data_IF_765685834690
#
_entry.id   IF_765685834690
#
_cell.length_a   1.000
_cell.length_b   1.000
_cell.length_c   1.000
_cell.angle_alpha   90.00
_cell.angle_beta   90.00
_cell.angle_gamma   90.00
#
_symmetry.space_group_name_H-M   'P 1'
#
loop_
_entity.id
_entity.type
_entity.pdbx_description
1 polymer ?
#
# COMPACT_ATOMS: atom_id res chain seq x y z
N UNK A 1 12.01 -34.56 19.17
CA UNK A 1 12.35 -33.05 18.22
C UNK A 1 11.66 -32.89 17.73
N UNK A 2 10.74 -31.39 18.45
CA UNK A 2 9.91 -30.50 17.80
C UNK A 2 10.24 -30.26 16.12
N UNK A 3 9.39 -30.38 14.97
CA UNK A 3 9.79 -30.03 13.60
C UNK A 3 9.65 -28.46 13.84
N UNK A 4 9.00 -27.90 14.52
CA UNK A 4 8.91 -26.23 14.39
C UNK A 4 10.12 -25.98 14.73
N UNK A 5 10.52 -26.06 15.93
CA UNK A 5 11.78 -25.54 16.55
C UNK A 5 12.40 -26.18 16.33
N UNK A 6 12.63 -27.13 15.24
CA UNK A 6 14.06 -27.63 14.62
C UNK A 6 14.36 -26.85 13.34
N UNK A 7 13.00 -26.28 12.76
CA UNK A 7 12.90 -25.64 11.48
C UNK A 7 13.57 -23.66 11.92
N UNK A 8 13.26 -23.44 13.15
CA UNK A 8 13.59 -21.87 13.69
C UNK A 8 15.05 -22.41 14.11
N UNK A 9 16.00 -23.20 14.25
CA UNK A 9 17.41 -23.53 14.71
C UNK A 9 18.03 -22.73 13.93
N UNK A 10 17.80 -23.09 12.46
CA UNK A 10 19.15 -22.94 11.61
C UNK A 10 18.09 -21.42 10.66
N UNK A 11 17.46 -20.64 10.85
CA UNK A 11 16.82 -19.46 10.26
C UNK A 11 16.97 -18.09 11.73
N UNK A 12 17.07 -17.09 10.97
CA UNK A 12 16.98 -15.96 11.15
C UNK A 12 15.57 -15.48 12.69
N UNK A 13 15.11 -16.19 12.27
CA UNK A 13 13.60 -15.64 13.32
C UNK A 13 14.28 -15.76 14.79
N UNK A 14 13.35 -14.43 15.36
CA UNK A 14 14.03 -14.04 16.85
C UNK A 14 12.93 -14.54 17.38
N UNK A 15 12.96 -15.98 18.87
CA UNK A 15 12.06 -16.39 19.47
C UNK A 15 11.36 -15.42 20.54
N UNK A 16 10.13 -15.56 20.15
CA UNK A 16 9.45 -15.11 21.41
C UNK A 16 9.70 -15.42 23.09
N UNK A 17 9.42 -14.76 23.94
CA UNK A 17 9.34 -15.54 25.00
C UNK A 17 8.57 -16.59 25.51
N UNK A 18 8.90 -17.42 26.58
CA UNK A 18 7.76 -18.82 26.47
C UNK A 18 6.41 -18.48 27.05
N UNK A 19 5.47 -18.92 26.19
CA UNK A 19 4.04 -18.90 26.72
C UNK A 19 3.55 -19.38 27.85
N UNK A 20 2.88 -18.65 28.74
CA UNK A 20 2.32 -19.26 29.91
C UNK A 20 1.35 -19.95 29.50
N UNK A 21 1.33 -20.92 30.97
CA UNK A 21 0.55 -22.67 30.94
C UNK A 21 -0.82 -21.85 31.04
N UNK A 22 -1.46 -20.71 31.56
CA UNK A 22 -2.36 -19.97 31.33
C UNK A 22 -2.91 -19.33 29.58
N UNK A 23 -2.01 -19.16 29.43
CA UNK A 23 -2.60 -18.05 28.17
C UNK A 23 -2.60 -19.30 26.94
N UNK A 24 -1.88 -20.41 26.92
CA UNK A 24 -2.21 -21.61 26.03
C UNK A 24 -3.55 -21.96 26.28
N UNK A 25 -3.89 -22.00 27.86
CA UNK A 25 -5.49 -22.66 28.28
C UNK A 25 -6.33 -21.77 27.76
N UNK A 26 -5.69 -20.25 28.03
CA UNK A 26 -6.85 -19.68 27.56
C UNK A 26 -7.35 -19.67 25.64
N UNK A 27 -5.93 -19.86 24.97
CA UNK A 27 -6.17 -20.04 23.64
C UNK A 27 -6.79 -21.52 23.47
N UNK A 28 -6.55 -22.70 23.84
CA UNK A 28 -7.64 -23.76 23.40
C UNK A 28 -9.12 -23.56 24.20
N UNK A 29 -9.54 -22.65 24.88
CA UNK A 29 -10.62 -22.26 25.54
C UNK A 29 -11.74 -21.44 25.05
N UNK A 30 -10.39 -21.04 23.82
CA UNK A 30 -11.42 -19.96 22.93
C UNK A 30 -11.39 -21.19 21.48
N UNK A 31 -10.41 -21.91 21.52
CA UNK A 31 -10.63 -23.05 20.13
C UNK A 31 -11.40 -23.99 20.20
N UNK A 32 -11.88 -24.26 21.22
CA UNK A 32 -13.14 -25.34 21.71
C UNK A 32 -12.08 -26.66 21.94
N UNK A 33 -11.12 -26.78 21.67
CA UNK A 33 -9.96 -27.72 21.71
C UNK A 33 -8.85 -27.67 22.24
N UNK A 34 -8.15 -29.00 22.63
CA UNK A 34 -6.71 -28.94 22.91
C UNK A 34 -6.20 -28.69 21.76
N UNK A 35 -4.90 -28.01 22.06
CA UNK A 35 -3.62 -27.81 20.72
C UNK A 35 -2.94 -29.13 20.60
N UNK A 36 -2.48 -29.34 19.47
CA UNK A 36 -1.92 -30.97 19.25
C UNK A 36 -0.26 -30.49 20.00
N UNK A 37 0.22 -31.38 20.94
CA UNK A 37 1.08 -31.71 21.86
C UNK A 37 2.54 -30.73 20.86
N UNK A 38 2.55 -30.91 19.62
CA UNK A 38 3.81 -30.31 19.20
C UNK A 38 3.69 -28.43 18.91
N UNK A 39 2.74 -28.01 18.77
CA UNK A 39 2.34 -26.63 19.13
C UNK A 39 2.08 -26.30 20.63
N UNK A 40 1.83 -26.88 21.27
CA UNK A 40 1.70 -26.96 22.77
C UNK A 40 3.45 -26.65 23.17
N UNK A 41 4.20 -27.39 22.68
CA UNK A 41 5.74 -27.77 22.89
C UNK A 41 5.93 -26.15 22.30
N UNK A 42 5.98 -26.21 20.83
CA UNK A 42 6.44 -24.71 20.70
C UNK A 42 6.22 -23.75 21.50
N UNK A 43 4.89 -23.15 22.22
CA UNK A 43 4.34 -21.97 22.11
C UNK A 43 4.65 -22.24 24.11
N UNK A 44 5.19 -23.44 24.42
CA UNK A 44 5.86 -23.57 25.78
C UNK A 44 7.45 -23.47 25.78
N UNK A 45 8.05 -23.37 24.26
CA UNK A 45 9.13 -22.59 24.11
C UNK A 45 9.68 -21.44 23.56
N UNK A 46 8.87 -20.98 23.28
CA UNK A 46 8.62 -19.82 22.20
C UNK A 46 7.15 -19.16 21.97
N UNK A 47 6.84 -18.14 22.65
CA UNK A 47 5.13 -17.28 22.27
C UNK A 47 5.13 -17.08 21.00
N UNK A 48 5.45 -17.97 19.96
CA UNK A 48 5.73 -17.12 18.23
C UNK A 48 7.52 -16.76 18.36
N UNK A 49 7.40 -16.28 17.25
CA UNK A 49 8.70 -16.19 16.37
C UNK A 49 8.82 -15.21 15.52
N UNK A 50 9.47 -13.74 15.34
CA UNK A 50 9.49 -12.99 14.37
C UNK A 50 10.52 -13.04 13.86
N UNK A 51 10.89 -13.15 12.54
CA UNK A 51 12.15 -12.80 11.44
C UNK A 51 11.61 -11.07 10.98
N UNK A 52 12.21 -10.63 11.18
CA UNK A 52 12.89 -9.16 10.67
C UNK A 52 13.76 -9.03 9.38
N UNK A 53 13.35 -8.16 8.56
CA UNK A 53 14.42 -7.64 7.42
C UNK A 53 15.11 -6.80 8.05
N UNK A 54 16.45 -6.57 7.41
CA UNK A 54 17.29 -5.90 7.59
C UNK A 54 17.38 -4.27 7.92
N UNK A 55 16.34 -3.82 8.06
CA UNK A 55 15.50 -2.44 8.06
C UNK A 55 14.87 -2.70 9.53
N UNK A 56 14.44 -3.81 10.10
CA UNK A 56 13.99 -3.95 11.49
C UNK A 56 12.51 -3.74 11.23
N UNK A 57 11.82 -4.14 9.94
CA UNK A 57 10.51 -4.17 9.75
C UNK A 57 9.76 -6.13 9.98
N UNK A 58 8.98 -5.88 10.07
CA UNK A 58 8.41 -7.90 10.17
C UNK A 58 8.18 -8.16 9.03
N UNK A 59 9.09 -9.31 8.48
CA UNK A 59 9.29 -10.04 7.40
C UNK A 59 8.15 -11.04 7.64
N UNK A 60 8.43 -12.02 8.65
CA UNK A 60 7.62 -12.99 8.71
C UNK A 60 7.51 -13.41 10.06
N UNK A 61 6.19 -13.80 11.02
CA UNK A 61 5.96 -14.07 12.12
C UNK A 61 5.16 -15.17 12.05
N UNK A 62 5.93 -15.89 13.50
CA UNK A 62 5.11 -17.54 14.01
C UNK A 62 4.36 -16.54 14.84
N UNK A 63 3.03 -16.73 15.11
CA UNK A 63 2.04 -15.94 15.79
C UNK A 63 1.92 -16.78 17.12
N UNK A 64 2.07 -15.74 17.78
CA UNK A 64 1.57 -16.05 19.44
C UNK A 64 0.66 -16.32 19.86
N UNK A 65 0.43 -16.82 21.18
CA UNK A 65 -1.06 -17.23 21.93
C UNK A 65 -2.22 -16.04 21.63
N UNK A 66 -1.48 -14.65 21.88
CA UNK A 66 -2.35 -13.59 21.98
C UNK A 66 -3.13 -13.10 20.40
N UNK A 67 -1.67 -13.49 19.06
CA UNK A 67 -2.02 -13.00 18.30
C UNK A 67 -2.87 -14.15 16.94
N UNK A 68 -2.61 -15.19 17.71
CA UNK A 68 -3.85 -16.37 17.01
C UNK A 68 -5.20 -15.93 17.54
N UNK A 69 -5.42 -15.30 18.60
CA UNK A 69 -7.18 -15.02 18.96
C UNK A 69 -7.15 -13.82 18.57
N UNK A 70 -6.73 -12.66 18.04
CA UNK A 70 -6.43 -11.24 17.67
C UNK A 70 -6.79 -11.86 16.05
N UNK A 71 -6.35 -12.66 15.44
CA UNK A 71 -6.16 -12.99 13.86
C UNK A 71 -7.77 -13.48 13.69
N UNK A 72 -7.94 -14.73 14.80
CA UNK A 72 -9.23 -15.10 14.38
C UNK A 72 -10.41 -14.15 14.83
N UNK A 73 -10.25 -13.44 15.93
CA UNK A 73 -11.95 -12.33 15.88
C UNK A 73 -11.72 -11.59 14.79
N UNK A 74 -10.59 -11.15 14.00
CA UNK A 74 -10.75 -10.32 12.90
C UNK A 74 -11.50 -10.69 11.95
N UNK A 75 -10.96 -12.29 11.63
CA UNK A 75 -11.51 -12.47 10.75
C UNK A 75 -13.12 -13.12 10.31
N UNK A 76 -13.25 -13.36 12.52
CA UNK A 76 -15.10 -13.24 12.79
C UNK A 76 -15.74 -12.23 12.60
N UNK A 77 -15.08 -11.14 13.12
CA UNK A 77 -15.61 -9.80 12.73
C UNK A 77 -16.14 -9.35 10.93
N UNK A 78 -14.80 -9.80 10.52
CA UNK A 78 -15.06 -9.47 8.73
C UNK A 78 -15.90 -10.36 8.40
N UNK A 79 -15.79 -12.19 8.78
CA UNK A 79 -17.00 -12.28 8.09
C UNK A 79 -18.55 -12.55 8.44
N UNK A 80 -18.96 -11.98 9.93
CA UNK A 80 -20.06 -11.17 10.13
C UNK A 80 -20.59 -9.98 9.40
N UNK A 81 -19.60 -8.90 8.85
CA UNK A 81 -19.79 -7.73 8.02
C UNK A 81 -20.46 -8.31 7.14
N UNK A 82 -19.49 -9.42 6.10
CA UNK A 82 -19.45 -9.28 4.52
C UNK A 82 -20.77 -10.29 4.43
N UNK A 83 -21.09 -10.98 5.30
CA UNK A 83 -21.78 -12.43 5.12
C UNK A 83 -23.30 -12.39 5.73
N UNK A 84 -22.96 -11.31 7.14
CA UNK A 84 -24.07 -10.97 8.19
C UNK A 84 -24.26 -12.19 9.06
N UNK A 85 -25.44 -12.21 9.93
CA UNK A 85 -25.69 -12.96 11.09
C UNK A 85 -25.59 -15.07 10.47
N UNK A 86 -25.78 -14.96 9.24
CA UNK A 86 -25.55 -16.28 8.47
C UNK A 86 -24.53 -17.00 7.75
N UNK A 87 -23.18 -16.24 7.89
CA UNK A 87 -21.90 -16.19 7.07
C UNK A 87 -21.82 -17.97 7.93
N UNK A 88 -21.60 -18.35 8.74
CA UNK A 88 -21.68 -19.83 9.54
C UNK A 88 -22.02 -20.83 8.64
N UNK A 89 -23.00 -20.59 7.60
CA UNK A 89 -24.10 -21.22 6.77
C UNK A 89 -23.57 -21.10 5.44
N UNK A 90 -22.89 -19.90 4.83
CA UNK A 90 -22.01 -19.82 3.31
C UNK A 90 -21.38 -20.94 3.12
N UNK A 91 -21.85 -21.22 2.01
CA UNK A 91 -20.55 -22.74 1.62
C UNK A 91 -19.28 -21.52 0.74
N UNK A 92 -18.81 -21.78 0.72
CA UNK A 92 -17.20 -21.46 -0.17
C UNK A 92 -17.17 -21.75 -1.81
N UNK A 93 -17.55 -20.38 -2.56
CA UNK A 93 -18.01 -21.07 -3.94
C UNK A 93 -17.51 -21.82 -4.95
N UNK A 94 -15.78 -21.70 -4.30
CA UNK A 94 -14.83 -23.19 -5.08
C UNK A 94 -13.82 -23.22 -3.68
N UNK A 95 -14.93 -24.21 -2.86
CA UNK A 95 -13.84 -25.20 -2.12
C UNK A 95 -13.03 -26.59 -2.68
N UNK A 96 -11.67 -26.33 -2.64
CA UNK A 96 -10.68 -27.05 -2.89
C UNK A 96 -10.83 -28.86 -2.11
N UNK A 97 -10.66 -29.85 -2.91
CA UNK A 97 -10.96 -31.47 -2.48
C UNK A 97 -9.63 -31.18 -0.66
N UNK A 98 -10.34 -31.08 -0.06
CA UNK A 98 -9.78 -31.41 1.30
C UNK A 98 -9.90 -30.35 2.24
N UNK A 99 -10.50 -29.08 1.96
CA UNK A 99 -10.41 -27.76 2.91
C UNK A 99 -12.15 -28.17 3.06
N UNK A 100 -12.50 -27.63 4.76
CA UNK A 100 -13.79 -27.21 4.75
C UNK A 100 -14.70 -26.11 3.82
N UNK A 101 -15.74 -26.71 3.33
CA UNK A 101 -16.65 -25.97 2.48
C UNK A 101 -17.42 -24.96 3.80
N UNK A 102 -16.67 -23.86 4.02
CA UNK A 102 -17.48 -23.36 5.03
C UNK A 102 -16.43 -22.24 5.07
N UNK A 103 -17.18 -20.47 5.37
CA UNK A 103 -15.71 -19.55 5.20
C UNK A 103 -15.49 -19.23 6.31
N UNK A 104 -15.38 -20.14 7.62
CA UNK A 104 -14.68 -20.13 8.85
C UNK A 104 -14.94 -21.70 9.79
N UNK A 105 -13.74 -22.08 9.35
CA UNK A 105 -13.96 -23.41 10.64
C UNK A 105 -13.72 -23.06 12.27
N UNK A 106 -14.22 -23.41 13.25
CA UNK A 106 -14.05 -23.25 14.78
C UNK A 106 -12.30 -23.55 14.91
N UNK A 107 -11.83 -24.58 14.07
CA UNK A 107 -10.55 -25.54 14.28
C UNK A 107 -10.05 -25.26 13.08
N UNK A 108 -10.16 -24.18 12.83
CA UNK A 108 -8.72 -23.21 11.83
C UNK A 108 -8.12 -22.55 12.71
N UNK A 109 -6.92 -22.79 13.20
CA UNK A 109 -5.58 -22.15 13.77
C UNK A 109 -4.59 -21.45 13.24
N UNK A 110 -4.85 -20.29 12.73
CA UNK A 110 -3.64 -19.26 12.62
C UNK A 110 -2.91 -19.55 13.46
N UNK A 111 -1.24 -19.45 12.78
CA UNK A 111 0.16 -20.05 13.48
C UNK A 111 0.63 -19.04 12.83
N UNK A 112 1.34 -18.94 11.56
CA UNK A 112 2.08 -18.29 10.74
C UNK A 112 1.51 -17.06 9.58
N UNK A 113 1.83 -15.89 9.36
CA UNK A 113 2.02 -14.83 9.09
C UNK A 113 2.96 -14.16 8.29
N UNK A 114 3.00 -13.95 7.15
CA UNK A 114 4.23 -13.51 6.06
C UNK A 114 3.50 -12.26 5.38
N UNK A 115 4.19 -11.82 4.15
CA UNK A 115 3.56 -10.55 3.18
C UNK A 115 2.31 -11.20 2.19
N UNK A 116 2.57 -12.87 2.29
CA UNK A 116 1.47 -13.80 1.09
C UNK A 116 0.30 -13.57 1.93
N UNK A 117 0.30 -13.59 2.98
CA UNK A 117 -1.17 -14.12 4.17
C UNK A 117 -1.03 -14.52 5.42
N UNK A 118 -2.05 -15.22 5.80
CA UNK A 118 -2.12 -16.21 7.00
C UNK A 118 -2.43 -17.09 6.46
N UNK A 119 -1.68 -18.30 7.32
CA UNK A 119 -1.44 -19.59 7.43
C UNK A 119 -2.08 -19.63 8.29
N UNK A 120 -2.85 -20.99 7.91
CA UNK A 120 -3.96 -21.45 9.46
C UNK A 120 -3.70 -23.49 8.89
N UNK A 121 -4.06 -23.63 10.03
CA UNK A 121 -4.51 -25.46 10.21
C UNK A 121 -5.62 -25.50 10.08
N UNK A 122 -5.67 -26.70 9.48
CA UNK A 122 -6.85 -27.16 9.27
C UNK A 122 -7.13 -28.59 9.33
N UNK A 123 -7.98 -28.72 11.00
CA UNK A 123 -8.71 -29.37 11.87
C UNK A 123 -9.82 -30.07 11.33
N UNK A 124 -10.52 -30.15 10.73
CA UNK A 124 -12.33 -30.22 9.98
C UNK A 124 -12.43 -31.23 9.75
N UNK A 125 -11.68 -32.12 8.80
CA UNK A 125 -11.79 -32.65 7.94
C UNK A 125 -10.92 -33.86 8.00
N UNK A 126 -9.76 -33.78 8.33
CA UNK A 126 -8.71 -34.97 7.73
C UNK A 126 -8.30 -35.37 9.10
N UNK A 127 -7.83 -36.60 9.30
CA UNK A 127 -7.14 -37.28 10.46
C UNK A 127 -5.35 -36.24 10.89
N UNK A 128 -5.14 -35.81 9.43
CA UNK A 128 -4.03 -35.12 9.55
C UNK A 128 -4.27 -34.01 9.38
N UNK A 129 -3.92 -32.54 9.77
CA UNK A 129 -4.31 -31.65 9.59
C UNK A 129 -3.96 -30.69 8.32
N UNK A 130 -4.31 -30.25 7.14
CA UNK A 130 -3.61 -29.53 5.92
C UNK A 130 -3.27 -27.92 6.12
N UNK A 131 -2.99 -27.78 5.95
CA UNK A 131 -2.25 -26.31 5.93
C UNK A 131 -2.30 -25.44 4.89
N UNK A 132 -3.34 -24.69 5.35
CA UNK A 132 -4.05 -23.86 4.19
C UNK A 132 -3.30 -21.97 4.46
N UNK A 133 -3.28 -21.45 3.14
CA UNK A 133 -3.23 -19.87 3.27
C UNK A 133 -4.49 -19.44 2.98
N UNK A 134 -4.65 -18.33 3.97
CA UNK A 134 -5.87 -17.73 3.40
C UNK A 134 -5.33 -16.27 3.57
N UNK A 135 -5.79 -16.39 2.03
CA UNK A 135 -4.95 -15.15 0.82
C UNK A 135 -6.87 -14.09 0.48
N UNK A 136 -6.45 -12.81 0.75
CA UNK A 136 -7.28 -11.67 0.55
C UNK A 136 -8.19 -12.24 -1.00
N UNK A 137 -9.56 -12.48 -1.26
CA UNK A 137 -10.04 -12.53 -2.74
C UNK A 137 -9.51 -11.61 -3.74
N UNK A 138 -10.04 -11.46 -5.01
CA UNK A 138 -9.64 -10.50 -5.84
C UNK A 138 -10.16 -9.14 -5.59
N UNK A 139 -11.49 -9.03 -5.03
CA UNK A 139 -12.17 -7.80 -4.32
C UNK A 139 -11.71 -7.57 -3.23
N UNK A 140 -10.80 -8.09 -2.54
CA UNK A 140 -10.53 -7.85 -0.89
C UNK A 140 -11.59 -7.83 -0.13
N UNK A 141 -12.67 -8.27 -0.13
CA UNK A 141 -13.99 -8.39 -0.14
C UNK A 141 -14.45 -9.91 0.76
N UNK A 142 -13.67 -11.21 0.45
CA UNK A 142 -13.34 -11.92 1.29
C UNK A 142 -11.92 -12.79 1.85
N UNK A 143 -11.64 -13.65 2.07
CA UNK A 143 -10.35 -14.72 2.07
C UNK A 143 -10.89 -15.95 1.30
N UNK A 144 -9.82 -15.98 0.48
CA UNK A 144 -9.60 -17.29 -0.64
C UNK A 144 -8.74 -18.06 0.11
N UNK A 145 -9.80 -19.70 0.97
CA UNK A 145 -8.69 -20.66 1.35
C UNK A 145 -7.97 -21.13 0.12
N UNK A 146 -6.76 -21.26 0.14
CA UNK A 146 -5.56 -21.82 -0.96
C UNK A 146 -4.71 -23.29 -0.08
N UNK A 147 -5.18 -24.31 -0.50
CA UNK A 147 -4.27 -25.54 -0.25
C UNK A 147 -2.78 -25.30 -0.39
N UNK A 148 -2.42 -25.13 0.88
CA UNK A 148 -0.59 -25.10 0.85
C UNK A 148 0.17 -26.07 1.35
N UNK A 149 -0.52 -27.17 2.36
CA UNK A 149 0.68 -28.27 1.82
C UNK A 149 -0.84 -29.37 2.59
N UNK A 150 -0.28 -30.60 2.67
CA UNK A 150 -1.01 -31.43 2.83
C UNK A 150 -1.20 -32.06 4.18
N UNK A 151 0.47 -31.56 4.89
CA UNK A 151 0.75 -31.79 6.11
C UNK A 151 2.28 -31.03 6.54
N UNK A 152 2.18 -30.56 8.13
CA UNK A 152 3.36 -29.74 8.58
C UNK A 152 4.43 -29.74 8.36
N UNK A 153 4.83 -31.27 8.03
CA UNK A 153 6.22 -31.60 7.73
C UNK A 153 6.60 -30.67 6.37
N UNK A 154 5.35 -31.50 5.69
CA UNK A 154 5.85 -31.03 3.99
C UNK A 154 5.92 -29.85 3.98
N UNK A 155 5.43 -28.68 4.69
CA UNK A 155 5.26 -27.31 4.61
C UNK A 155 6.61 -26.72 5.55
N UNK A 156 7.07 -27.82 6.32
CA UNK A 156 8.18 -26.99 7.10
C UNK A 156 9.36 -27.24 6.00
N UNK A 157 9.76 -28.86 5.62
CA UNK A 157 10.51 -29.06 4.38
C UNK A 157 10.98 -27.75 3.51
N UNK A 158 9.55 -27.35 3.16
CA UNK A 158 9.32 -26.28 1.75
C UNK A 158 10.12 -24.91 2.86
N UNK A 159 9.30 -24.53 3.85
CA UNK A 159 10.11 -23.41 4.43
C UNK A 159 12.06 -23.88 4.70
N UNK A 160 12.57 -24.80 4.76
CA UNK A 160 13.76 -24.74 5.23
C UNK A 160 14.91 -25.50 3.99
N UNK A 161 14.38 -25.81 2.72
CA UNK A 161 14.86 -26.28 1.63
C UNK A 161 15.29 -25.20 0.70
N UNK A 162 14.79 -24.13 0.54
CA UNK A 162 14.44 -22.86 0.11
C UNK A 162 15.38 -21.67 0.89
N UNK A 163 16.32 -21.79 1.05
CA UNK A 163 17.38 -20.49 1.82
C UNK A 163 16.56 -19.44 1.94
N UNK A 164 15.79 -18.91 2.98
CA UNK A 164 14.83 -18.05 3.36
C UNK A 164 13.87 -17.97 2.43
N UNK A 165 12.36 -17.78 2.65
CA UNK A 165 11.56 -17.34 1.01
C UNK A 165 11.89 -15.95 0.47
N UNK A 166 12.66 -15.76 -0.17
CA UNK A 166 13.11 -15.06 -1.10
C UNK A 166 11.54 -15.00 -2.11
N UNK A 167 10.73 -13.97 -2.23
CA UNK A 167 9.68 -13.97 -2.63
C UNK A 167 8.94 -14.47 -4.35
N UNK A 168 10.06 -14.46 -4.82
CA UNK A 168 10.33 -15.36 -6.14
C UNK A 168 9.78 -16.56 -6.10
N UNK A 169 9.78 -17.63 -5.12
CA UNK A 169 9.66 -19.13 -5.02
C UNK A 169 8.22 -19.12 -4.54
N UNK A 170 7.67 -18.39 -3.81
CA UNK A 170 6.04 -18.39 -3.43
C UNK A 170 5.26 -17.83 -4.41
N UNK A 171 5.32 -16.59 -5.19
CA UNK A 171 5.01 -16.03 -6.12
C UNK A 171 4.68 -17.66 -7.25
N UNK A 172 6.60 -17.76 -7.81
CA UNK A 172 5.73 -18.83 -8.78
C UNK A 172 5.22 -20.06 -8.61
N UNK A 173 5.13 -20.45 -7.27
CA UNK A 173 3.74 -21.34 -6.99
C UNK A 173 2.64 -20.80 -6.23
N UNK A 174 1.82 -19.88 -6.17
CA UNK A 174 1.30 -18.97 -6.29
C UNK A 174 0.45 -18.83 -7.86
N UNK A 175 0.94 -18.56 -8.64
CA UNK A 175 1.33 -18.43 -10.01
C UNK A 175 0.81 -19.67 -10.53
N UNK A 176 1.83 -20.43 -10.39
CA UNK A 176 1.79 -21.78 -10.89
C UNK A 176 0.14 -22.82 -10.83
N UNK A 177 -0.12 -22.37 -9.38
CA UNK A 177 -1.00 -22.78 -9.12
C UNK A 177 -3.07 -22.03 -9.73
N UNK A 178 -2.71 -20.80 -9.42
CA UNK A 178 -3.16 -19.97 -10.02
C UNK A 178 -3.44 -20.09 -11.86
N UNK A 179 -2.55 -20.99 -12.20
CA UNK A 179 -2.45 -21.02 -13.96
C UNK A 179 -3.02 -22.07 -14.28
N UNK A 180 -3.00 -23.36 -12.81
CA UNK A 180 -3.32 -24.84 -13.57
C UNK A 180 -5.12 -24.41 -13.63
N UNK A 181 -5.75 -23.24 -12.67
CA UNK A 181 -7.08 -23.14 -12.62
C UNK A 181 -7.58 -22.06 -13.74
N UNK A 182 -6.80 -21.49 -14.44
CA UNK A 182 -7.21 -20.22 -15.28
C UNK A 182 -7.76 -19.13 -14.42
N UNK A 183 -7.45 -18.26 -13.93
CA UNK A 183 -7.62 -17.58 -12.55
C UNK A 183 -7.06 -16.51 -12.82
N UNK A 184 -5.50 -16.02 -14.04
CA UNK A 184 -4.93 -15.30 -14.35
C UNK A 184 -5.24 -14.22 -15.61
N UNK A 185 -6.61 -14.36 -16.28
CA UNK A 185 -7.17 -13.57 -17.44
C UNK A 185 -7.79 -12.61 -16.56
N UNK A 186 -8.33 -12.30 -15.45
CA UNK A 186 -9.08 -11.10 -14.60
C UNK A 186 -8.05 -10.61 -13.42
N UNK A 187 -7.49 -11.03 -12.81
CA UNK A 187 -6.12 -10.20 -11.69
C UNK A 187 -5.33 -9.40 -12.28
N UNK A 188 -5.74 -7.78 -12.43
CA UNK A 188 -4.90 -7.00 -12.14
C UNK A 188 -4.35 -6.31 -10.80
N UNK A 189 -3.13 -7.34 -10.76
CA UNK A 189 -2.12 -6.93 -9.68
C UNK A 189 -2.12 -6.05 -8.59
N UNK A 190 -2.72 -6.62 -7.45
CA UNK A 190 -2.68 -6.25 -6.00
C UNK A 190 -1.07 -5.59 -5.41
N UNK A 191 -1.21 -4.35 -6.16
CA UNK A 191 0.39 -3.92 -4.94
C UNK A 191 0.48 -3.85 -3.63
N UNK A 192 1.47 -4.36 -3.32
CA UNK A 192 1.55 -5.10 -1.60
C UNK A 192 0.81 -4.42 -0.77
N UNK A 193 0.74 -4.70 0.45
CA UNK A 193 0.62 -3.92 1.36
C UNK A 193 1.88 -3.62 2.89
N UNK A 194 2.93 -2.75 1.97
CA UNK A 194 3.59 -2.48 2.52
C UNK A 194 3.89 -1.13 3.07
N UNK A 195 3.24 -0.21 2.91
CA UNK A 195 3.22 0.70 3.77
C UNK A 195 2.11 1.03 5.19
N UNK A 196 2.70 0.91 6.20
CA UNK A 196 2.03 0.99 7.67
C UNK A 196 0.99 2.56 7.71
N UNK A 197 1.50 3.41 6.44
CA UNK A 197 0.85 4.59 6.11
C UNK A 197 -0.12 4.67 4.91
N UNK A 198 -1.37 5.11 4.66
CA UNK A 198 -1.68 5.48 3.15
C UNK A 198 -1.63 7.10 3.04
N UNK A 199 -2.08 7.52 1.98
CA UNK A 199 -2.02 8.55 1.76
C UNK A 199 -2.75 9.81 2.46
N UNK A 200 -4.41 9.34 3.06
CA UNK A 200 -5.17 10.23 4.04
C UNK A 200 -4.36 10.07 5.28
N UNK A 201 -3.25 9.33 6.10
CA UNK A 201 -2.79 9.23 7.27
C UNK A 201 -1.94 10.42 7.07
N UNK A 202 -1.64 10.65 5.75
CA UNK A 202 -0.35 11.72 5.74
C UNK A 202 -0.98 13.24 5.94
N UNK A 203 -2.16 13.32 5.41
CA UNK A 203 -3.30 14.81 5.85
C UNK A 203 -3.63 14.34 7.34
N UNK A 204 -3.57 13.12 7.98
CA UNK A 204 -3.86 13.52 9.35
C UNK A 204 -5.91 12.89 9.43
N UNK A 205 -5.71 11.54 8.56
CA UNK A 205 -7.12 10.62 8.43
C UNK A 205 -6.70 9.48 8.49
N UNK A 206 -6.71 8.92 9.80
CA UNK A 206 -6.32 7.84 9.90
C UNK A 206 -7.85 7.03 9.55
N UNK A 207 -7.48 5.95 7.99
CA UNK A 207 -8.61 5.39 7.78
C UNK A 207 -8.05 3.91 7.95
N UNK A 208 -8.15 3.45 8.70
CA UNK A 208 -8.22 2.33 8.97
C UNK A 208 -8.99 0.67 8.68
N UNK A 209 -10.19 1.28 8.91
CA UNK A 209 -11.22 0.59 8.49
C UNK A 209 -12.55 0.91 7.71
N UNK A 210 -13.49 0.50 7.05
CA UNK A 210 -14.59 1.07 6.49
C UNK A 210 -15.26 1.92 7.41
N UNK A 211 -15.63 1.78 8.59
CA UNK A 211 -16.16 2.79 9.56
C UNK A 211 -15.31 4.12 9.51
N UNK A 212 -14.40 4.26 9.55
CA UNK A 212 -13.32 5.40 9.66
C UNK A 212 -13.82 6.09 8.32
N UNK A 213 -13.38 5.35 6.96
CA UNK A 213 -14.35 5.96 5.83
C UNK A 213 -15.87 6.50 5.69
N UNK A 214 -16.78 5.87 6.52
CA UNK A 214 -17.44 6.51 6.48
C UNK A 214 -17.92 7.82 7.08
N UNK A 215 -17.09 7.65 8.61
CA UNK A 215 -17.34 8.58 9.09
C UNK A 215 -16.66 9.60 8.94
N UNK A 216 -15.81 9.77 7.63
CA UNK A 216 -14.87 10.94 7.20
C UNK A 216 -15.83 11.62 5.82
N UNK A 217 -16.63 10.43 5.27
CA UNK A 217 -17.53 10.61 4.41
C UNK A 217 -18.61 11.50 5.00
N UNK A 218 -19.28 11.15 5.88
CA UNK A 218 -20.17 11.48 6.59
C UNK A 218 -19.46 13.30 7.21
N UNK A 219 -18.87 13.29 7.88
CA UNK A 219 -17.95 14.61 7.91
C UNK A 219 -17.94 15.32 7.19
N UNK A 220 -17.75 15.31 5.70
CA UNK A 220 -17.47 15.57 4.78
C UNK A 220 -19.39 16.28 4.30
N UNK A 221 -19.83 15.72 4.59
CA UNK A 221 -21.08 16.04 4.19
C UNK A 221 -21.53 17.15 5.24
N UNK A 222 -20.87 17.68 6.11
CA UNK A 222 -21.23 18.48 6.85
C UNK A 222 -20.25 19.70 6.48
N UNK A 223 -19.63 19.22 5.38
CA UNK A 223 -18.65 21.04 5.51
C UNK A 223 -19.40 21.21 3.73
N UNK A 224 -18.70 22.28 3.64
CA UNK A 224 -18.79 23.44 2.40
C UNK A 224 -18.21 22.71 1.27
N UNK A 225 -18.81 21.97 -0.07
CA UNK A 225 -18.12 21.46 -1.08
C UNK A 225 -18.41 22.08 -2.04
N UNK A 226 -17.26 22.25 -2.47
CA UNK A 226 -17.22 23.06 -4.03
C UNK A 226 -17.74 21.65 -4.98
N UNK A 227 -18.80 21.94 -6.04
CA UNK A 227 -19.02 21.17 -6.45
C UNK A 227 -18.31 21.25 -8.71
N UNK A 228 -17.78 20.56 -9.14
CA UNK A 228 -17.44 20.60 -10.62
C UNK A 228 -17.97 19.21 -11.02
N UNK A 229 -18.88 19.86 -12.18
CA UNK A 229 -19.66 19.09 -13.43
C UNK A 229 -18.59 18.46 -14.15
N UNK A 230 -18.82 16.96 -14.95
CA UNK A 230 -18.15 16.25 -15.44
C UNK A 230 -18.78 15.30 -16.57
N UNK A 231 -18.26 15.33 -18.08
CA UNK A 231 -18.90 13.73 -18.62
C UNK A 231 -19.30 13.21 -17.75
N UNK A 232 -19.05 12.49 -16.67
CA UNK A 232 -19.51 11.11 -16.02
C UNK A 232 -20.08 11.17 -14.84
N UNK A 233 -20.35 12.76 -14.25
CA UNK A 233 -20.53 12.78 -12.98
C UNK A 233 -20.14 13.81 -12.32
N UNK A 234 -19.90 13.70 -11.31
CA UNK A 234 -19.74 15.29 -10.21
C UNK A 234 -18.24 15.19 -9.66
N UNK A 235 -17.53 16.05 -9.16
CA UNK A 235 -16.58 16.16 -7.91
C UNK A 235 -17.10 16.69 -7.02
N UNK A 236 -16.97 16.39 -5.57
CA UNK A 236 -17.10 17.12 -4.66
C UNK A 236 -16.17 17.28 -3.70
N UNK A 237 -14.97 18.29 -4.09
CA UNK A 237 -14.43 18.77 -3.31
C UNK A 237 -14.76 19.86 -1.53
N UNK A 238 -13.70 18.99 -1.24
CA UNK A 238 -13.54 20.03 0.31
C UNK A 238 -12.18 20.81 0.11
N UNK A 239 -12.01 21.80 0.82
CA UNK A 239 -10.85 22.40 0.39
C UNK A 239 -10.82 23.06 2.28
N UNK A 240 -9.90 23.14 2.91
CA UNK A 240 -9.88 23.86 3.71
C UNK A 240 -9.65 25.24 4.08
N UNK A 241 -10.91 26.16 4.11
CA UNK A 241 -11.61 27.36 3.85
C UNK A 241 -10.21 28.42 4.15
N UNK A 242 -9.60 28.31 5.19
CA UNK A 242 -8.97 29.54 6.24
C UNK A 242 -7.63 29.61 5.73
N UNK A 243 -6.94 28.83 4.92
CA UNK A 243 -5.56 29.05 3.95
C UNK A 243 -5.41 28.78 2.58
N UNK A 244 -4.89 29.97 1.81
CA UNK A 244 -4.57 29.65 0.52
C UNK A 244 -3.79 28.23 0.25
N UNK A 245 -3.42 27.48 1.19
CA UNK A 245 -2.46 26.49 1.22
C UNK A 245 -3.03 25.60 2.30
N UNK A 246 -3.62 23.93 2.07
CA UNK A 246 -4.38 23.62 2.96
C UNK A 246 -4.91 21.97 2.18
N UNK A 247 -5.68 21.09 3.60
CA UNK A 247 -5.95 20.00 2.72
C UNK A 247 -7.26 19.96 1.98
N UNK A 248 -7.01 19.23 0.92
CA UNK A 248 -8.37 18.68 -0.07
C UNK A 248 -8.65 17.43 -0.07
N UNK A 249 -9.66 16.82 -0.28
CA UNK A 249 -10.47 15.62 -0.58
C UNK A 249 -11.46 15.90 -1.86
N UNK A 250 -11.44 15.03 -2.80
CA UNK A 250 -11.96 14.89 -3.96
C UNK A 250 -13.25 14.03 -3.49
N UNK A 251 -14.08 13.62 -3.58
CA UNK A 251 -15.11 12.85 -3.84
C UNK A 251 -15.83 13.02 -5.28
N UNK A 252 -15.30 11.87 -6.01
CA UNK A 252 -15.92 12.04 -7.10
C UNK A 252 -17.62 10.75 -7.06
N UNK A 253 -18.66 10.98 -7.36
CA UNK A 253 -19.90 10.57 -7.86
C UNK A 253 -20.47 10.26 -9.65
N UNK A 254 -21.10 9.12 -10.07
CA UNK A 254 -21.79 8.94 -10.81
C UNK A 254 -22.69 10.40 -11.25
N UNK A 255 -23.28 10.04 -12.62
CA UNK A 255 -24.75 10.88 -12.62
C UNK A 255 -25.62 10.57 -12.09
N UNK A 256 -26.09 9.29 -11.43
CA UNK A 256 -27.02 8.94 -10.37
C UNK A 256 -26.80 9.06 -8.67
N UNK A 257 -25.09 9.71 -8.53
CA UNK A 257 -24.85 10.10 -7.05
C UNK A 257 -24.24 9.01 -6.70
N UNK A 258 -23.93 7.50 -7.23
CA UNK A 258 -23.26 6.76 -6.44
C UNK A 258 -21.90 7.11 -6.12
N UNK A 259 -21.46 7.46 -5.37
CA UNK A 259 -19.98 7.15 -5.04
C UNK A 259 -18.93 6.26 -5.88
N UNK A 260 -17.71 7.05 -6.13
CA UNK A 260 -16.83 6.37 -7.43
C UNK A 260 -15.54 6.46 -6.69
N UNK A 261 -15.28 7.44 -6.19
CA UNK A 261 -13.55 7.92 -5.38
C UNK A 261 -13.49 8.83 -4.34
N UNK A 262 -12.50 8.44 -3.45
CA UNK A 262 -12.21 9.95 -2.63
C UNK A 262 -10.60 9.58 -2.93
N UNK A 263 -10.12 10.74 -3.64
CA UNK A 263 -8.63 11.48 -3.51
C UNK A 263 -8.14 12.20 -2.46
N UNK A 264 -7.24 12.09 -1.60
CA UNK A 264 -6.78 12.85 -1.05
C UNK A 264 -5.75 13.81 -1.90
N UNK A 265 -5.58 15.18 -1.19
CA UNK A 265 -4.76 15.93 -2.13
C UNK A 265 -4.01 17.53 -0.99
N UNK A 266 -3.26 17.62 -1.85
CA UNK A 266 -2.69 19.27 -0.56
C UNK A 266 -2.29 19.85 -1.17
N UNK A 267 -3.24 21.12 -1.60
CA UNK A 267 -3.04 23.01 -2.02
C UNK A 267 -1.47 23.54 -1.61
N UNK A 268 -0.33 22.99 -2.31
CA UNK A 268 0.98 23.67 -1.41
C UNK A 268 1.24 24.48 -2.31
N UNK A 269 2.43 25.32 -2.40
CA UNK A 269 2.60 26.60 -3.16
C UNK A 269 4.19 25.76 -4.40
N UNK A 270 4.28 24.57 -4.27
CA UNK A 270 5.05 23.85 -5.35
C UNK A 270 4.64 23.88 -6.52
N UNK A 271 5.72 24.95 -7.22
CA UNK A 271 4.92 24.94 -9.10
C UNK A 271 6.16 24.18 -10.29
N UNK A 272 5.87 23.29 -10.44
CA UNK A 272 6.57 22.99 -11.59
C UNK A 272 5.90 23.01 -12.77
N UNK A 273 6.96 23.59 -13.98
CA UNK A 273 5.86 23.53 -15.50
C UNK A 273 6.63 22.26 -16.08
N UNK A 274 5.38 22.06 -16.74
CA UNK A 274 5.36 20.57 -17.43
C UNK A 274 4.89 20.86 -19.13
N UNK A 275 5.04 19.59 -19.80
CA UNK A 275 4.55 19.42 -20.71
C UNK A 275 4.18 18.11 -21.15
N UNK A 276 2.69 18.36 -20.90
CA UNK A 276 1.63 17.24 -20.98
C UNK A 276 1.79 16.83 -22.32
N UNK A 277 1.66 15.07 -22.22
CA UNK A 277 1.52 14.33 -23.30
C UNK A 277 0.65 13.37 -23.73
N UNK A 278 0.17 12.90 -23.05
CA UNK A 278 -0.90 11.69 -22.73
C UNK A 278 -2.04 12.17 -20.93
N UNK A 279 -2.88 11.69 -21.31
CA UNK A 279 -3.97 11.15 -20.29
C UNK A 279 -4.09 10.02 -20.16
N UNK A 280 -3.89 8.83 -19.35
CA UNK A 280 -3.41 7.75 -18.86
C UNK A 280 -4.85 7.21 -17.64
N UNK A 281 -5.65 6.29 -18.32
CA UNK A 281 -6.83 5.88 -17.41
C UNK A 281 -5.49 4.73 -16.84
N UNK A 282 -6.10 4.89 -15.53
CA UNK A 282 -5.54 3.69 -14.65
C UNK A 282 -6.27 2.60 -13.80
N UNK A 283 -7.39 3.05 -14.28
CA UNK A 283 -8.79 2.47 -13.59
C UNK A 283 -9.73 1.84 -14.50
N UNK A 284 -10.62 0.97 -14.36
CA UNK A 284 -12.00 1.00 -14.87
C UNK A 284 -12.66 2.00 -14.35
N UNK A 285 -12.27 3.10 -13.82
CA UNK A 285 -12.72 4.23 -13.11
C UNK A 285 -12.57 5.78 -13.74
N UNK A 286 -13.74 6.10 -14.62
CA UNK A 286 -13.66 7.67 -15.57
C UNK A 286 -13.10 8.98 -14.25
N UNK A 287 -13.18 8.88 -13.49
CA UNK A 287 -13.07 10.27 -12.40
C UNK A 287 -11.42 9.50 -11.88
N UNK A 288 -10.66 8.48 -11.86
CA UNK A 288 -9.29 8.40 -11.55
C UNK A 288 -8.55 8.21 -13.03
N UNK A 289 -7.44 8.98 -13.09
CA UNK A 289 -6.46 9.05 -14.10
C UNK A 289 -5.08 9.64 -13.96
N UNK A 290 -4.29 9.20 -14.72
CA UNK A 290 -2.65 9.84 -14.77
C UNK A 290 -2.62 10.80 -15.85
N UNK A 291 -1.90 12.01 -15.73
CA UNK A 291 -0.50 12.82 -16.64
C UNK A 291 0.52 12.29 -16.40
N UNK A 292 0.95 12.07 -18.14
CA UNK A 292 2.27 11.34 -18.59
C UNK A 292 2.91 13.06 -18.95
N UNK A 293 3.94 13.36 -18.16
CA UNK A 293 4.03 14.82 -18.64
C UNK A 293 5.73 14.47 -18.84
N UNK A 294 6.57 15.78 -19.30
CA UNK A 294 7.76 15.87 -19.16
C UNK A 294 8.16 17.38 -18.40
N UNK A 295 8.96 17.14 -17.36
CA UNK A 295 9.45 18.36 -16.79
C UNK A 295 10.34 19.17 -17.24
N UNK A 296 9.79 20.05 -17.15
CA UNK A 296 10.08 21.86 -17.93
C UNK A 296 11.43 22.20 -17.02
N UNK A 297 12.54 23.04 -17.66
CA UNK A 297 13.16 23.70 -16.26
C UNK A 297 12.71 24.93 -16.30
N UNK A 298 13.26 25.74 -14.92
CA UNK A 298 13.36 26.41 -14.42
C UNK A 298 13.98 27.71 -15.44
N UNK A 299 13.90 28.86 -15.59
CA UNK A 299 14.65 29.84 -16.60
C UNK A 299 16.20 29.54 -16.02
N UNK A 300 16.57 29.59 -14.75
CA UNK A 300 17.74 29.72 -14.72
C UNK A 300 18.30 28.21 -14.98
N UNK A 301 18.12 27.12 -15.26
CA UNK A 301 18.79 25.98 -15.68
C UNK A 301 18.43 25.46 -16.92
N UNK A 302 19.00 26.38 -17.61
CA UNK A 302 19.18 26.22 -19.30
C UNK A 302 20.45 25.16 -19.57
N UNK A 303 19.25 24.06 -19.59
CA UNK A 303 19.75 22.77 -20.59
C UNK A 303 19.28 23.75 -22.27
N UNK A 304 20.72 23.32 -22.90
CA UNK A 304 20.53 23.74 -24.48
C UNK A 304 19.18 23.08 -24.77
N UNK A 305 18.24 23.88 -26.14
CA UNK A 305 17.24 23.43 -26.61
C UNK A 305 17.64 22.33 -27.59
N UNK A 306 19.15 21.94 -27.70
CA UNK A 306 19.41 21.11 -28.16
C UNK A 306 19.63 19.64 -28.08
N UNK A 307 19.46 19.28 -26.11
CA UNK A 307 20.15 18.44 -25.66
C UNK A 307 18.78 17.37 -25.74
N UNK A 308 17.94 18.42 -25.29
CA UNK A 308 16.55 17.68 -25.57
C UNK A 308 15.36 18.51 -25.40
N UNK A 309 14.31 18.13 -26.70
CA UNK A 309 13.26 18.96 -27.18
C UNK A 309 12.52 18.39 -26.13
N UNK A 310 12.15 17.22 -25.31
CA UNK A 310 10.93 16.94 -24.43
C UNK A 310 10.60 17.31 -23.25
N UNK A 311 11.90 17.97 -22.31
CA UNK A 311 12.34 18.43 -21.14
C UNK A 311 13.19 17.80 -20.22
N UNK A 312 13.56 18.07 -19.63
CA UNK A 312 14.46 17.80 -18.35
C UNK A 312 14.45 15.71 -17.80
N UNK A 313 12.84 15.63 -17.51
CA UNK A 313 13.24 13.83 -17.33
C UNK A 313 11.04 13.83 -17.87
N UNK A 314 10.57 12.80 -17.81
CA UNK A 314 9.38 11.87 -17.93
C UNK A 314 9.05 11.79 -16.27
N UNK A 315 7.45 12.37 -16.39
CA UNK A 315 7.22 11.88 -14.54
C UNK A 315 5.97 11.71 -15.14
N UNK A 316 5.05 10.46 -14.43
CA UNK A 316 3.36 10.36 -14.03
C UNK A 316 3.19 11.02 -13.45
N UNK A 317 2.40 11.73 -12.81
CA UNK A 317 1.10 11.57 -11.40
C UNK A 317 -0.02 11.28 -11.57
N UNK A 318 -0.67 11.24 -10.80
CA UNK A 318 -2.11 11.00 -10.57
C UNK A 318 -2.92 12.43 -10.68
N UNK A 319 -3.50 12.58 -11.77
CA UNK A 319 -4.27 14.18 -11.97
C UNK A 319 -5.08 14.57 -11.23
N UNK A 320 -5.00 15.34 -10.91
CA UNK A 320 -6.74 15.58 -9.44
C UNK A 320 -7.64 16.19 -10.84
N UNK A 321 -9.31 15.89 -10.77
CA UNK A 321 -10.03 16.37 -11.66
C UNK A 321 -9.70 15.49 -12.87
N UNK A 322 -9.66 14.23 -12.89
CA UNK A 322 -9.19 13.63 -14.28
C UNK A 322 -10.42 14.36 -15.31
N UNK A 323 -10.90 13.70 -15.30
CA UNK A 323 -12.40 13.73 -15.94
C UNK A 323 -12.38 15.34 -16.53
N UNK A 324 -12.71 15.54 -15.52
CA UNK A 324 -13.00 17.28 -15.94
C UNK A 324 -11.61 18.14 -17.03
N UNK A 325 -10.10 17.66 -16.44
CA UNK A 325 -9.29 18.13 -16.77
C UNK A 325 -8.90 17.63 -18.55
N UNK A 326 -9.47 16.44 -18.61
CA UNK A 326 -9.22 15.92 -20.06
C UNK A 326 -10.07 16.44 -21.28
N UNK A 327 -11.03 16.77 -20.15
CA UNK A 327 -12.78 17.63 -21.27
C UNK A 327 -12.32 18.67 -21.50
N UNK A 328 -11.82 19.55 -20.89
CA UNK A 328 -11.17 21.17 -20.46
C UNK A 328 -9.96 21.26 -21.46
N UNK A 329 -9.32 19.82 -21.14
CA UNK A 329 -7.91 19.98 -22.09
C UNK A 329 -7.70 18.80 -22.73
N UNK A 330 -8.55 18.73 -23.98
CA UNK A 330 -7.57 17.71 -24.54
C UNK A 330 -6.51 17.31 -25.35
N UNK A 331 -6.01 16.20 -24.87
CA UNK A 331 -4.38 15.84 -25.61
C UNK A 331 -5.15 15.10 -27.05
N UNK A 332 -4.38 15.74 -28.00
CA UNK A 332 -5.18 15.10 -29.51
C UNK A 332 -3.65 14.39 -29.89
N UNK A 333 -3.62 13.16 -29.99
CA UNK A 333 -2.54 12.16 -30.09
C UNK A 333 -2.12 12.51 -31.84
N UNK A 334 -3.00 12.83 -31.97
CA UNK A 334 -3.10 13.19 -33.69
C UNK A 334 -2.23 13.87 -34.15
N UNK A 335 -2.14 14.97 -33.05
CA UNK A 335 -2.21 16.86 -33.37
C UNK A 335 -0.74 17.00 -32.97
N UNK A 336 0.03 15.81 -32.42
CA UNK A 336 1.04 16.23 -31.67
C UNK A 336 1.60 17.56 -30.76
N UNK A 337 0.62 17.53 -30.16
CA UNK A 337 -0.36 18.88 -29.59
C UNK A 337 0.31 18.94 -27.94
N UNK A 338 1.70 19.81 -27.71
CA UNK A 338 1.98 19.47 -26.39
C UNK A 338 1.72 21.07 -25.40
N UNK A 339 0.95 20.31 -24.38
CA UNK A 339 0.06 21.98 -23.79
C UNK A 339 1.09 21.50 -22.30
N UNK A 340 1.75 23.21 -22.47
CA UNK A 340 2.25 23.75 -21.14
C UNK A 340 1.17 23.71 -20.12
N UNK A 341 1.72 23.27 -19.06
CA UNK A 341 0.81 23.62 -18.04
C UNK A 341 2.23 24.43 -16.68
N UNK A 342 1.59 24.69 -16.11
CA UNK A 342 1.81 24.60 -14.09
C UNK A 342 1.24 23.90 -13.40
N UNK A 343 2.03 22.98 -12.61
CA UNK A 343 1.27 21.56 -12.35
C UNK A 343 1.94 22.26 -10.82
N UNK A 344 1.08 21.99 -8.98
CA UNK A 344 1.01 21.99 -7.73
C UNK A 344 1.51 19.86 -7.68
N UNK A 345 2.77 19.59 -7.42
CA UNK A 345 3.05 18.11 -6.75
C UNK A 345 2.99 17.80 -5.32
N UNK A 346 2.03 17.02 -5.00
CA UNK A 346 1.86 16.39 -3.79
C UNK A 346 2.78 15.04 -3.91
N UNK A 347 3.83 14.82 -2.53
CA UNK A 347 3.95 13.58 -2.81
C UNK A 347 3.63 13.23 -1.69
N UNK A 348 3.21 11.95 -1.45
CA UNK A 348 3.00 10.73 -0.43
C UNK A 348 3.83 9.66 0.14
N UNK A 349 4.66 9.31 0.70
CA UNK A 349 5.55 8.93 1.12
C UNK A 349 5.11 7.49 0.99
N UNK A 350 5.78 6.59 0.65
CA UNK A 350 5.76 5.23 1.25
C UNK A 350 6.89 4.95 2.40
N UNK A 351 8.08 5.36 2.20
CA UNK A 351 8.78 5.67 3.07
C UNK A 351 9.70 6.78 3.42
N UNK A 352 10.24 7.01 4.11
CA UNK A 352 11.45 8.49 4.07
C UNK A 352 12.41 7.89 5.30
N UNK A 353 13.90 8.44 4.65
CA UNK A 353 14.99 8.78 5.06
C UNK A 353 15.01 10.28 5.43
N UNK A 354 15.83 10.32 6.50
CA UNK A 354 15.68 11.93 6.81
C UNK A 354 17.87 12.26 6.96
N UNK A 355 18.16 13.32 6.45
CA UNK A 355 19.52 13.19 6.97
C UNK A 355 20.01 14.99 6.84
N UNK A 356 20.80 14.59 8.06
CA UNK A 356 21.02 16.48 8.60
C UNK A 356 21.39 17.33 7.35
N UNK A 357 22.08 17.14 6.54
CA UNK A 357 22.11 17.81 5.07
C UNK A 357 22.96 17.15 4.13
N UNK A 358 23.28 17.94 3.12
CA UNK A 358 24.01 17.12 2.05
C UNK A 358 25.08 16.09 2.05
N UNK A 359 26.03 16.76 3.14
CA UNK A 359 27.35 15.80 3.75
C UNK A 359 26.41 14.81 4.22
N UNK A 360 26.04 14.58 5.57
CA UNK A 360 25.42 12.99 5.69
C UNK A 360 24.50 12.31 4.70
N UNK A 361 23.95 12.74 3.95
CA UNK A 361 23.17 12.28 2.91
C UNK A 361 24.43 11.35 1.83
N UNK A 362 25.40 12.55 1.49
CA UNK A 362 26.55 11.53 0.43
C UNK A 362 27.25 10.61 1.17
N UNK A 363 27.35 10.88 2.74
CA UNK A 363 28.20 9.53 3.63
C UNK A 363 27.89 8.58 4.14
N UNK A 364 26.44 8.74 3.71
CA UNK A 364 25.20 7.49 4.04
C UNK A 364 25.51 5.96 2.97
N UNK A 365 25.89 4.81 3.64
CA UNK A 365 26.07 3.84 2.53
C UNK A 365 24.88 3.20 1.80
N UNK A 366 24.81 3.18 0.45
CA UNK A 366 23.83 2.73 -0.46
C UNK A 366 24.37 1.76 -1.69
N UNK A 367 23.30 1.21 -1.94
CA UNK A 367 23.62 0.02 -3.41
C UNK A 367 24.09 1.14 -4.42
N UNK A 368 22.99 2.46 -4.87
CA UNK A 368 23.41 3.17 -5.89
C UNK A 368 23.74 4.66 -5.43
N UNK A 369 24.60 5.17 -5.90
CA UNK A 369 24.55 6.90 -4.89
C UNK A 369 24.01 7.69 -6.01
N UNK A 370 22.96 8.25 -5.36
CA UNK A 370 22.49 9.56 -5.94
C UNK A 370 22.71 10.80 -5.31
N UNK A 371 22.30 11.76 -6.35
CA UNK A 371 22.56 13.22 -6.00
C UNK A 371 21.51 13.31 -5.05
N UNK A 372 22.01 14.65 -3.88
CA UNK A 372 21.05 15.07 -3.11
C UNK A 372 19.72 15.90 -3.75
N UNK A 373 19.47 16.15 -5.16
CA UNK A 373 18.75 16.07 -5.40
C UNK A 373 18.40 15.27 -7.12
N UNK A 374 17.22 14.76 -6.46
CA UNK A 374 16.92 13.58 -7.17
C UNK A 374 15.78 13.18 -7.46
N UNK A 375 15.04 13.16 -8.60
CA UNK A 375 13.88 12.63 -9.35
C UNK A 375 13.49 11.69 -10.04
N UNK A 376 13.06 10.74 -9.95
CA UNK A 376 13.25 9.44 -10.92
C UNK A 376 12.06 8.63 -11.21
N UNK A 377 11.34 9.02 -11.70
CA UNK A 377 9.89 8.21 -12.52
C UNK A 377 9.91 6.41 -12.05
N UNK A 378 10.30 6.28 -10.88
CA UNK A 378 10.15 4.79 -10.73
C UNK A 378 9.15 3.86 -11.83
N UNK A 379 7.80 4.28 -11.69
CA UNK A 379 6.70 3.94 -11.95
C UNK A 379 6.48 3.84 -13.27
N UNK A 380 7.45 4.51 -14.26
CA UNK A 380 7.71 4.64 -15.41
C UNK A 380 9.00 3.64 -15.93
N UNK A 381 9.47 3.20 -15.57
CA UNK A 381 10.76 2.34 -15.43
C UNK A 381 10.57 0.91 -15.33
N UNK A 382 9.31 -0.12 -15.14
CA UNK A 382 8.36 -1.12 -14.96
C UNK A 382 9.19 -1.58 -16.58
N UNK A 383 10.50 -2.79 -16.67
CA UNK A 383 10.17 -3.51 -17.83
C UNK A 383 9.04 -3.97 -18.58
N UNK A 384 8.78 -4.54 -19.64
CA UNK A 384 8.34 -5.01 -20.27
C UNK A 384 8.76 -6.73 -20.33
N UNK A 385 8.33 -7.56 -19.44
CA UNK A 385 8.72 -9.10 -19.11
C UNK A 385 7.48 -9.62 -20.13
N UNK A 386 7.75 -10.91 -20.18
CA UNK A 386 7.10 -11.44 -21.10
C UNK A 386 5.03 -11.80 -20.19
N UNK A 387 5.47 -11.44 -18.83
CA UNK A 387 4.18 -11.63 -18.45
C UNK A 387 3.08 -10.27 -18.20
N UNK A 388 3.90 -9.42 -18.94
CA UNK A 388 3.33 -7.80 -18.74
C UNK A 388 3.05 -7.58 -20.12
N UNK A 389 1.88 -7.96 -20.78
CA UNK A 389 1.29 -7.83 -21.86
C UNK A 389 0.64 -6.48 -21.64
N UNK A 390 0.38 -5.62 -21.05
CA UNK A 390 -0.30 -4.51 -20.83
C UNK A 390 0.09 -3.20 -20.15
N UNK A 391 1.93 -3.19 -20.20
CA UNK A 391 2.65 -2.34 -19.70
C UNK A 391 2.38 -0.88 -18.78
N UNK A 392 1.33 -1.57 -17.75
CA UNK A 392 1.02 -1.17 -16.33
C UNK A 392 1.88 0.34 -15.62
N UNK A 393 1.59 1.26 -15.77
CA UNK A 393 2.37 2.07 -15.31
C UNK A 393 1.86 3.00 -14.06
N UNK A 394 2.45 3.26 -12.75
CA UNK A 394 2.59 3.60 -11.55
C UNK A 394 2.69 4.94 -11.27
N UNK A 395 2.00 5.94 -10.67
CA UNK A 395 2.73 7.17 -10.54
C UNK A 395 3.78 7.51 -9.04
N UNK A 396 4.50 6.73 -9.07
CA UNK A 396 5.09 6.65 -8.13
C UNK A 396 6.70 7.17 -8.65
N UNK A 397 8.09 7.76 -7.71
CA UNK A 397 8.75 8.76 -7.75
C UNK A 397 9.43 8.02 -6.80
N UNK A 398 10.93 8.24 -6.93
CA UNK A 398 11.86 8.19 -6.03
C UNK A 398 12.24 9.55 -6.25
N UNK A 399 12.50 10.37 -4.79
CA UNK A 399 12.74 12.01 -4.56
C UNK A 399 14.12 11.82 -3.79
N UNK A 400 14.40 12.68 -3.88
CA UNK A 400 15.76 13.19 -2.65
C UNK A 400 15.52 14.48 -3.09
N UNK A 401 16.01 15.65 -1.87
CA UNK A 401 16.00 16.89 -1.93
C UNK A 401 15.87 17.77 -0.46
N UNK A 402 16.74 19.04 -0.72
CA UNK A 402 16.64 19.57 0.63
C UNK A 402 15.13 20.49 0.98
N UNK A 403 15.18 20.28 2.14
CA UNK A 403 13.82 20.93 3.09
C UNK A 403 14.37 22.56 2.47
N UNK A 404 13.03 23.49 2.03
CA UNK A 404 13.14 24.79 2.53
C UNK A 404 12.22 25.07 2.81
N UNK A 405 11.03 24.73 3.34
CA UNK A 405 10.33 25.09 4.29
C UNK A 405 9.55 23.63 5.33
N UNK A 406 9.57 23.67 6.73
CA UNK A 406 9.07 22.53 7.21
C UNK A 406 7.73 23.30 8.18
N UNK A 407 6.51 22.28 8.17
CA UNK A 407 5.48 22.79 8.90
C UNK A 407 4.65 21.50 9.25
N UNK A 408 4.72 21.55 10.99
CA UNK A 408 3.88 20.67 11.64
C UNK A 408 2.27 21.11 11.59
N UNK A 409 1.76 20.84 11.23
CA UNK A 409 0.28 21.35 10.77
C UNK A 409 -0.83 20.46 11.52
N UNK A 410 -2.37 20.47 11.97
CA UNK A 410 -2.99 20.29 12.22
C UNK A 410 -4.26 19.81 11.56
N UNK A 411 -4.97 18.81 11.21
CA UNK A 411 -6.12 18.67 10.56
C UNK A 411 -7.11 18.75 10.65
N UNK A 412 -8.04 20.10 10.52
CA UNK A 412 -8.80 20.54 11.34
C UNK A 412 -10.50 19.50 11.48
N UNK A 413 -10.42 18.46 10.43
CA UNK A 413 -11.47 17.63 10.73
C UNK A 413 -10.99 16.36 11.65
N UNK A 414 -10.03 16.64 12.08
CA UNK A 414 -9.43 15.46 12.81
C UNK A 414 -8.87 15.48 13.71
N UNK A 415 -8.21 16.64 14.33
CA UNK A 415 -7.70 17.27 14.66
C UNK A 415 -5.86 16.42 15.03
N UNK A 416 -5.94 15.21 13.84
CA UNK A 416 -4.60 14.71 14.16
C UNK A 416 -3.41 15.62 13.31
N UNK A 417 -2.15 15.05 13.77
CA UNK A 417 -1.09 16.08 13.53
C UNK A 417 -0.56 15.48 11.95
N UNK A 418 0.11 16.93 11.18
CA UNK A 418 1.17 16.08 10.37
C UNK A 418 2.14 16.34 9.46
N UNK A 419 3.14 15.99 8.99
CA UNK A 419 4.26 17.40 8.44
C UNK A 419 3.55 17.87 6.70
N UNK A 420 4.12 19.06 6.99
CA UNK A 420 4.28 19.58 5.33
C UNK A 420 5.63 20.32 5.23
N UNK A 421 6.49 19.41 4.04
CA UNK A 421 7.05 19.91 3.99
C UNK A 421 7.66 20.42 2.15
N UNK A 422 8.16 21.27 2.22
CA UNK A 422 8.77 22.00 1.04
C UNK A 422 9.91 21.66 0.10
N UNK A 423 9.75 20.57 -0.61
CA UNK A 423 11.36 19.74 -0.61
C UNK A 423 11.74 20.20 -2.56
N UNK A 424 13.00 20.95 -2.23
CA UNK A 424 13.93 21.52 -3.28
C UNK A 424 14.54 19.88 -4.28
N UNK A 425 13.74 19.55 -5.60
CA UNK A 425 14.15 18.30 -6.09
C UNK A 425 14.94 18.93 -7.07
N UNK A 426 15.38 17.65 -7.99
CA UNK A 426 15.64 17.84 -9.58
C UNK A 426 14.30 18.24 -10.15
N UNK A 427 14.60 19.28 -11.02
CA UNK A 427 13.36 19.67 -11.96
C UNK A 427 12.27 21.00 -10.99
N UNK A 428 12.92 20.96 -10.19
CA UNK A 428 11.60 21.95 -9.38
C UNK A 428 11.34 21.20 -7.91
N UNK A 429 10.57 22.24 -7.15
CA UNK A 429 9.89 22.04 -5.67
C UNK A 429 9.03 21.31 -5.61
N UNK A 430 8.42 19.66 -4.94
CA UNK A 430 7.77 19.30 -4.70
C UNK A 430 6.63 19.50 -3.15
N UNK A 431 5.20 19.33 -3.15
CA UNK A 431 5.26 19.26 -1.76
C UNK A 431 5.05 17.89 -0.96
N UNK A 432 5.90 17.45 -0.14
CA UNK A 432 5.99 16.64 0.82
C UNK A 432 5.11 16.09 2.14
N UNK A 433 4.06 15.35 2.62
CA UNK A 433 3.24 15.30 3.26
C UNK A 433 3.29 13.71 3.92
N UNK A 434 3.57 13.85 4.99
CA UNK A 434 4.05 12.54 5.93
C UNK A 434 3.46 12.85 7.52
N UNK A 435 3.38 11.51 7.96
CA UNK A 435 2.94 11.28 9.18
C UNK A 435 4.26 12.06 10.00
N UNK A 436 4.00 11.83 11.48
CA UNK A 436 4.94 12.96 12.51
C UNK A 436 5.57 11.32 12.44
N UNK A 437 5.44 10.08 12.85
CA UNK A 437 5.93 8.64 13.48
C UNK A 437 6.77 8.09 11.79
N UNK A 438 6.96 8.57 10.94
CA UNK A 438 7.92 8.29 9.75
C UNK A 438 8.82 9.35 9.94
N UNK A 439 9.56 9.90 10.86
CA UNK A 439 10.86 10.63 10.96
C UNK A 439 11.06 10.32 12.54
N UNK A 440 12.57 10.14 12.50
CA UNK A 440 12.95 9.67 14.22
C UNK A 440 13.37 10.83 14.69
N UNK A 441 13.22 12.17 13.78
CA UNK A 441 13.70 13.34 14.62
C UNK A 441 12.82 14.62 13.83
N UNK A 442 12.13 15.55 14.36
CA UNK A 442 11.48 16.28 13.36
C UNK A 442 12.48 17.18 12.50
N UNK A 443 12.01 16.86 10.70
CA UNK A 443 12.67 17.15 10.09
C UNK A 443 12.50 18.77 9.97
N UNK A 444 13.70 19.90 9.32
CA UNK A 444 14.43 20.72 9.71
C UNK A 444 14.42 21.77 8.54
N UNK A 445 14.57 22.48 8.13
CA UNK A 445 14.75 22.96 7.13
C UNK A 445 16.59 22.99 6.67
N UNK A 446 16.98 22.63 5.37
CA UNK A 446 18.14 22.73 5.05
C UNK A 446 18.92 20.74 5.47
N UNK A 447 17.74 20.02 6.23
CA UNK A 447 17.95 18.72 5.86
C UNK A 447 18.07 17.98 4.57
N UNK A 448 18.14 17.21 4.51
CA UNK A 448 17.50 15.85 2.84
C UNK A 448 17.14 15.30 3.48
N UNK A 449 15.87 15.00 2.52
CA UNK A 449 14.92 13.85 2.45
C UNK A 449 14.84 13.17 1.54
N UNK A 450 15.03 11.70 1.91
CA UNK A 450 15.16 11.38 0.40
C UNK A 450 13.59 10.00 0.62
N UNK A 451 13.14 9.93 -0.33
CA UNK A 451 11.56 9.23 0.03
C UNK A 451 11.05 8.55 -1.54
N UNK A 452 10.44 7.49 -1.45
CA UNK A 452 9.46 6.49 -2.58
C UNK A 452 8.85 7.27 -2.04
N UNK A 453 7.47 7.75 -3.40
CA UNK A 453 6.29 8.42 -3.01
C UNK A 453 5.21 8.24 -4.32
N UNK A 454 4.35 7.92 -3.50
CA UNK A 454 3.04 8.36 -4.49
C UNK A 454 2.75 9.89 -4.67
N UNK A 455 2.59 10.23 -6.50
CA UNK A 455 2.23 11.41 -6.71
C UNK A 455 1.34 11.82 -7.05
N UNK A 456 0.41 12.89 -6.15
CA UNK A 456 -0.29 13.60 -7.06
C UNK A 456 -0.39 14.86 -7.45
N UNK A 457 -1.35 15.49 -8.27
CA UNK A 457 -1.04 16.33 -8.95
C UNK A 457 -2.11 17.32 -9.75
N UNK A 458 -2.03 18.48 -9.23
CA UNK A 458 -2.89 19.28 -9.84
C UNK A 458 -2.77 20.83 -10.57
N UNK A 459 -3.23 21.02 -11.99
CA UNK A 459 -2.96 22.06 -12.84
C UNK A 459 -3.66 23.58 -11.86
N UNK A 460 -2.52 24.07 -12.18
CA UNK A 460 -2.92 25.77 -11.04
C UNK A 460 -3.13 26.56 -12.20
N UNK A 461 -2.72 26.77 -13.42
CA UNK A 461 -2.74 27.54 -14.84
C UNK A 461 -2.25 27.37 -15.79
N UNK A 462 -2.80 27.42 -16.78
CA UNK A 462 -2.21 27.61 -18.21
C UNK A 462 -1.74 29.24 -18.22
#
# INVERSE_FOLDING_TARGET
MNPILNALQDSDFQLHPPAEEASIRALEATLGCALQAQWREFLLTADGATQYFEDGEIHAQWLSCEDIIRTRAAIMDFLAQTFGENWQTHPLENAEDGIANTLLHPLWLPFYRNEVGTFCLDHSQAAVPVIMLLHPDEDGEGYMPILAASHLNQWLDFMTENEGLNNDNLLDMVEDLMDEYGILDELGEFVAPQAQYNAFDHIGFAIHSESDFAALLETLQSQTLESIETPNGYYYCYRESDTAAGISLWVSVNQAQDFNSLEPHFFGDSRRRIHAHRYLNTQDNPFVGCCYAWAQAEAKQSASEADNPEGLYPLLFNLMGFDHIRETFPLDDSLNEIIEFSVQLTAFPHRISLYADEKAFTAAERETPYAAQTFIPIGLMQQETQDNAEGKVLPTAYISGSIKAAALRENPLSGEVFYHLVIDSYGGAIDLLAHPDLFPQAPAVGNIVETEAWLNGMIIKH
#
